data_IF_894543108122
#
_entry.id   IF_894543108122
#
_cell.length_a   1.000
_cell.length_b   1.000
_cell.length_c   1.000
_cell.angle_alpha   90.00
_cell.angle_beta   90.00
_cell.angle_gamma   90.00
#
_symmetry.space_group_name_H-M   'P 1'
#
loop_
_entity.id
_entity.type
_entity.pdbx_description
1 polymer ?
#
# COMPACT_ATOMS: atom_id res chain seq x y z
N UNK A 1 -3.54 26.03 -10.87
CA UNK A 1 -3.81 24.68 -10.86
C UNK A 1 -2.79 23.87 -11.45
N UNK A 2 -2.07 22.28 -10.77
CA UNK A 2 -1.60 21.70 -11.60
C UNK A 2 -1.51 21.95 -13.36
N UNK A 3 -0.70 21.64 -14.13
CA UNK A 3 -0.87 21.85 -15.65
C UNK A 3 -1.64 20.47 -15.81
N UNK A 4 -2.19 20.20 -16.30
CA UNK A 4 -2.72 18.39 -16.90
C UNK A 4 -1.46 18.03 -17.40
N UNK A 5 -0.73 18.70 -17.67
CA UNK A 5 0.49 17.89 -18.66
C UNK A 5 1.13 17.36 -17.11
N UNK A 6 1.32 17.66 -15.92
CA UNK A 6 2.15 17.19 -14.95
C UNK A 6 1.44 15.84 -14.28
N UNK A 7 0.14 15.66 -14.13
CA UNK A 7 -0.66 14.71 -13.83
C UNK A 7 -0.57 13.48 -14.93
N UNK A 8 -0.21 13.96 -16.62
CA UNK A 8 0.00 13.20 -17.48
C UNK A 8 1.21 12.98 -17.60
N UNK A 9 2.35 13.58 -16.99
CA UNK A 9 3.55 13.05 -16.57
C UNK A 9 3.84 11.91 -15.31
N UNK A 10 3.22 11.85 -13.95
CA UNK A 10 3.50 11.12 -13.32
C UNK A 10 2.60 10.07 -13.57
N UNK A 11 1.04 9.83 -14.26
CA UNK A 11 0.36 9.03 -14.84
C UNK A 11 1.76 8.13 -15.84
N UNK A 12 2.04 8.71 -16.57
CA UNK A 12 3.27 8.52 -17.87
C UNK A 12 4.47 7.71 -16.58
N UNK A 13 5.26 8.26 -16.09
CA UNK A 13 6.61 7.97 -15.32
C UNK A 13 6.13 6.84 -14.50
N UNK A 14 4.39 6.02 -13.49
CA UNK A 14 4.35 5.59 -12.85
C UNK A 14 3.82 4.06 -13.62
N UNK A 15 3.13 4.37 -15.06
CA UNK A 15 2.93 3.55 -16.44
C UNK A 15 4.07 2.89 -17.01
N UNK A 16 4.64 3.56 -16.84
CA UNK A 16 6.63 3.13 -17.66
C UNK A 16 6.84 2.62 -16.52
N UNK A 17 7.15 2.69 -15.75
CA UNK A 17 8.38 1.45 -14.51
C UNK A 17 7.04 0.46 -13.74
N UNK A 18 5.57 1.08 -14.11
CA UNK A 18 4.65 -0.04 -13.62
C UNK A 18 4.57 -1.38 -14.89
N UNK A 19 4.16 -0.79 -16.03
CA UNK A 19 5.17 -2.29 -16.88
C UNK A 19 5.90 -2.62 -17.22
N UNK A 20 6.70 -2.14 -16.95
CA UNK A 20 8.25 -2.50 -17.33
C UNK A 20 8.89 -3.60 -16.05
N UNK A 21 7.87 -3.61 -14.50
CA UNK A 21 7.90 -4.16 -13.52
C UNK A 21 6.95 -5.90 -13.54
N UNK A 22 6.51 -5.48 -14.61
CA UNK A 22 5.86 -7.04 -14.78
C UNK A 22 6.82 -8.02 -15.28
N UNK A 23 7.62 -7.49 -15.87
CA UNK A 23 8.91 -8.54 -16.45
C UNK A 23 9.87 -9.45 -15.18
N UNK A 24 9.90 -8.34 -14.18
CA UNK A 24 10.30 -8.90 -13.10
C UNK A 24 10.01 -9.42 -12.28
N UNK A 25 9.00 -10.40 -12.32
CA UNK A 25 8.42 -11.58 -11.68
C UNK A 25 8.12 -10.67 -10.20
N UNK A 26 8.48 -9.87 -10.22
CA UNK A 26 7.58 -9.47 -8.37
C UNK A 26 6.66 -9.28 -8.31
N UNK A 27 6.24 -9.70 -6.94
CA UNK A 27 4.42 -9.90 -6.79
C UNK A 27 4.46 -8.65 -6.65
N UNK A 28 3.02 -8.31 -7.17
CA UNK A 28 2.93 -6.46 -7.29
C UNK A 28 3.12 -5.62 -7.84
N UNK A 29 4.44 -5.97 -9.06
CA UNK A 29 5.44 -5.26 -9.13
C UNK A 29 4.70 -4.17 -10.08
N UNK A 30 3.73 -4.39 -10.80
CA UNK A 30 3.61 -3.10 -11.53
C UNK A 30 2.78 -2.08 -10.53
N UNK A 31 2.17 -2.28 -9.19
CA UNK A 31 1.77 -1.34 -8.00
C UNK A 31 3.27 -0.55 -7.70
N UNK A 32 3.97 -1.81 -7.25
CA UNK A 32 5.58 -1.44 -6.60
C UNK A 32 6.29 -0.27 -8.17
N UNK A 33 6.13 -0.51 -9.19
CA UNK A 33 6.93 0.28 -10.35
C UNK A 33 5.98 1.91 -10.61
N UNK A 34 4.48 1.71 -10.62
CA UNK A 34 4.07 2.77 -10.31
C UNK A 34 4.35 3.63 -9.02
N UNK A 35 4.97 3.37 -8.08
CA UNK A 35 4.93 4.02 -6.58
C UNK A 35 6.69 4.54 -7.13
N UNK A 36 7.33 3.54 -7.67
CA UNK A 36 9.14 4.35 -7.82
C UNK A 36 8.67 4.96 -9.14
N UNK A 37 7.67 5.16 -9.95
CA UNK A 37 7.55 5.80 -11.10
C UNK A 37 7.37 7.95 -10.63
N UNK A 38 6.16 7.43 -10.16
CA UNK A 38 5.32 8.33 -9.71
C UNK A 38 6.37 9.79 -8.63
N UNK A 39 7.29 8.34 -7.91
CA UNK A 39 7.96 8.85 -6.53
C UNK A 39 9.18 9.73 -7.16
N UNK A 40 10.12 8.72 -8.01
CA UNK A 40 11.03 9.58 -9.00
C UNK A 40 10.96 11.16 -9.55
N UNK A 41 9.37 10.70 -9.92
CA UNK A 41 9.53 12.36 -10.70
C UNK A 41 8.75 13.44 -9.98
N UNK A 42 8.49 13.10 -8.60
CA UNK A 42 7.90 13.91 -7.26
C UNK A 42 9.44 14.24 -6.22
N UNK A 43 9.85 13.50 -6.47
CA UNK A 43 11.59 13.69 -5.66
C UNK A 43 12.30 14.51 -6.74
N UNK A 44 12.34 14.53 -7.69
CA UNK A 44 13.11 15.26 -8.87
C UNK A 44 12.90 16.42 -8.69
N UNK A 45 11.60 17.08 -7.80
CA UNK A 45 11.27 18.65 -7.63
C UNK A 45 11.45 19.45 -9.14
N UNK A 46 11.07 18.23 -10.62
CA UNK A 46 10.99 19.16 -11.68
C UNK A 46 9.91 19.46 -12.62
N UNK A 47 9.06 18.53 -11.08
CA UNK A 47 7.27 18.61 -11.79
C UNK A 47 6.56 18.96 -10.39
N UNK A 48 5.40 19.62 -10.43
CA UNK A 48 4.66 20.37 -9.25
C UNK A 48 3.84 19.29 -8.53
N UNK A 49 4.16 18.90 -6.91
CA UNK A 49 2.85 18.18 -6.89
C UNK A 49 1.86 17.98 -7.35
N UNK A 50 1.65 17.02 -8.02
CA UNK A 50 0.61 16.78 -8.96
C UNK A 50 -0.72 16.73 -7.46
N UNK A 51 -1.68 17.59 -7.82
CA UNK A 51 -2.83 17.35 -6.98
C UNK A 51 -4.36 16.88 -7.75
N UNK A 52 -4.39 15.93 -7.45
CA UNK A 52 -5.46 14.71 -7.93
C UNK A 52 -6.99 15.51 -7.69
N UNK A 53 -7.63 15.71 -8.27
CA UNK A 53 -9.60 16.04 -8.80
C UNK A 53 -9.70 15.15 -7.61
N UNK A 54 -11.15 16.22 -6.76
CA UNK A 54 -11.50 15.74 -5.83
C UNK A 54 -12.19 14.00 -6.38
N UNK A 55 -11.98 13.44 -4.99
CA UNK A 55 -12.99 12.21 -5.31
C UNK A 55 -12.24 10.91 -6.30
N UNK A 56 -11.05 11.59 -6.96
CA UNK A 56 -10.01 10.15 -7.33
C UNK A 56 -9.95 9.50 -6.60
N UNK A 57 -9.99 9.36 -5.49
CA UNK A 57 -9.14 8.28 -4.73
C UNK A 57 -10.24 7.67 -3.91
N UNK A 58 -11.27 7.98 -3.75
CA UNK A 58 -12.86 7.66 -3.21
C UNK A 58 -13.33 6.40 -4.59
N UNK A 59 -13.37 6.94 -6.15
CA UNK A 59 -13.35 6.33 -7.12
C UNK A 59 -12.45 5.40 -7.10
N UNK A 60 -10.76 5.56 -7.19
CA UNK A 60 -9.94 4.26 -7.39
C UNK A 60 -10.35 3.59 -5.84
N UNK A 61 -10.95 3.69 -4.93
CA UNK A 61 -10.93 2.46 -3.80
C UNK A 61 -12.53 1.98 -3.83
N UNK A 62 -13.60 2.55 -4.53
CA UNK A 62 -14.86 1.94 -4.91
C UNK A 62 -14.12 0.64 -6.12
N UNK A 63 -13.74 1.31 -7.18
CA UNK A 63 -13.15 0.60 -7.77
C UNK A 63 -12.63 -0.60 -7.39
N UNK A 64 -11.24 -0.76 -6.80
CA UNK A 64 -10.84 -1.44 -5.82
C UNK A 64 -11.50 -2.70 -4.79
N UNK A 65 -12.25 -2.06 -3.87
CA UNK A 65 -13.43 -2.79 -3.61
C UNK A 65 -14.70 -3.57 -4.19
N UNK A 66 -14.68 -3.04 -5.35
CA UNK A 66 -15.66 -3.97 -6.20
C UNK A 66 -14.58 -4.90 -6.43
N UNK A 67 -13.31 -4.78 -7.23
CA UNK A 67 -12.96 -6.27 -7.56
C UNK A 67 -12.77 -7.09 -6.69
N UNK A 68 -12.09 -6.63 -5.74
CA UNK A 68 -11.90 -7.78 -4.34
C UNK A 68 -13.45 -7.84 -3.76
N UNK A 69 -14.26 -7.79 -4.06
CA UNK A 69 -15.96 -7.88 -3.74
C UNK A 69 -16.16 -8.67 -4.18
N UNK A 70 -16.25 -8.68 -5.82
CA UNK A 70 -16.57 -9.85 -6.38
C UNK A 70 -15.36 -11.17 -6.97
N UNK A 71 -14.48 -11.04 -5.87
CA UNK A 71 -13.93 -12.42 -5.39
C UNK A 71 -14.67 -13.33 -4.53
N UNK A 72 -15.49 -12.93 -4.11
CA UNK A 72 -16.65 -13.07 -2.60
C UNK A 72 -17.18 -14.16 -3.14
N UNK A 73 -16.94 -15.57 -3.09
CA UNK A 73 -18.66 -16.45 -3.34
C UNK A 73 -18.74 -17.12 -2.79
N UNK A 74 -19.41 -18.43 -2.84
CA UNK A 74 -20.29 -19.01 -1.71
C UNK A 74 -19.06 -20.44 -1.36
N UNK A 75 -18.08 -20.63 -1.80
CA UNK A 75 -16.87 -21.09 -1.56
C UNK A 75 -16.36 -20.05 -0.31
N UNK A 76 -15.79 -19.08 -0.85
CA UNK A 76 -15.37 -18.39 0.13
C UNK A 76 -15.64 -17.49 1.12
N UNK A 77 -17.10 -17.77 1.01
CA UNK A 77 -17.74 -17.62 2.38
C UNK A 77 -18.09 -18.76 3.12
N UNK A 78 -18.01 -20.46 3.28
CA UNK A 78 -17.52 -20.95 3.53
C UNK A 78 -16.51 -21.53 3.95
N UNK A 79 -15.33 -20.96 3.76
CA UNK A 79 -13.89 -20.70 4.14
C UNK A 79 -13.87 -19.97 5.54
N UNK A 80 -14.41 -18.63 5.50
CA UNK A 80 -14.48 -17.70 6.10
C UNK A 80 -15.14 -18.04 7.20
N UNK A 81 -15.83 -18.89 7.13
CA UNK A 81 -16.50 -19.58 8.79
C UNK A 81 -15.62 -20.65 9.42
N UNK A 82 -14.28 -20.62 9.47
CA UNK A 82 -13.32 -21.59 9.31
C UNK A 82 -12.15 -20.37 9.80
N UNK A 83 -12.16 -19.44 9.03
CA UNK A 83 -11.09 -18.55 9.17
C UNK A 83 -11.12 -16.98 10.18
N UNK A 84 -12.17 -16.96 10.28
CA UNK A 84 -12.98 -15.73 10.76
C UNK A 84 -12.04 -15.65 12.67
N UNK A 85 -11.82 -16.66 13.09
CA UNK A 85 -10.99 -16.89 14.06
C UNK A 85 -9.62 -16.40 14.17
N UNK A 86 -9.02 -16.96 13.30
CA UNK A 86 -7.41 -16.81 12.76
C UNK A 86 -7.41 -15.40 12.31
N UNK A 87 -8.36 -14.71 11.69
CA UNK A 87 -8.97 -13.25 11.06
C UNK A 87 -8.50 -12.59 12.19
N UNK A 88 -9.87 -12.67 13.26
CA UNK A 88 -9.52 -12.10 14.23
C UNK A 88 -8.48 -11.65 14.91
N UNK A 89 -8.00 -12.59 15.52
CA UNK A 89 -6.62 -12.59 16.25
C UNK A 89 -5.14 -11.83 15.28
N UNK A 90 -5.32 -12.17 14.21
CA UNK A 90 -3.90 -11.53 13.39
C UNK A 90 -4.76 -10.17 13.50
N UNK A 91 -6.20 -10.01 13.36
CA UNK A 91 -5.99 -8.23 13.05
C UNK A 91 -5.77 -7.63 14.34
N UNK A 92 -6.43 -8.07 15.32
CA UNK A 92 -5.91 -7.50 17.23
C UNK A 92 -4.36 -7.46 17.58
N UNK A 93 -3.78 -8.71 16.89
CA UNK A 93 -1.98 -8.70 17.13
C UNK A 93 -1.68 -7.49 16.61
N UNK A 94 -1.86 -7.10 15.11
CA UNK A 94 -1.44 -6.60 14.38
C UNK A 94 -1.81 -5.21 14.91
N UNK A 95 -2.82 -4.89 15.11
CA UNK A 95 -3.55 -3.49 15.78
C UNK A 95 -2.55 -3.39 17.14
N UNK A 96 -2.38 -4.05 18.35
CA UNK A 96 -1.58 -3.88 19.20
C UNK A 96 -0.20 -3.87 18.86
N UNK A 97 0.56 -4.52 18.20
CA UNK A 97 1.47 -4.15 17.75
C UNK A 97 1.73 -3.01 16.99
N UNK A 98 0.85 -2.50 16.12
CA UNK A 98 0.93 -0.93 15.46
C UNK A 98 1.08 0.21 16.65
N UNK A 99 0.15 -0.23 17.21
CA UNK A 99 0.13 1.02 18.49
C UNK A 99 1.95 1.16 19.20
N UNK A 100 1.90 -0.38 19.56
CA UNK A 100 2.96 -0.23 20.28
C UNK A 100 4.40 0.44 19.60
N UNK A 101 4.45 -0.04 17.91
CA UNK A 101 5.56 0.71 17.63
C UNK A 101 5.61 2.22 17.07
N UNK A 102 3.99 2.46 16.76
CA UNK A 102 3.79 3.72 16.51
C UNK A 102 4.12 4.68 18.09
N UNK A 103 4.09 4.35 18.77
CA UNK A 103 4.10 4.99 20.52
C UNK A 103 5.73 5.02 20.83
N UNK A 104 6.31 3.61 20.32
CA UNK A 104 8.12 3.64 20.35
C UNK A 104 8.83 4.74 19.26
N UNK A 105 8.09 4.66 17.95
CA UNK A 105 8.47 5.66 16.88
C UNK A 105 8.02 7.40 16.99
N UNK A 106 6.97 7.18 17.50
CA UNK A 106 7.47 8.54 17.70
C UNK A 106 7.87 9.39 19.07
N UNK A 107 8.13 8.60 20.13
CA UNK A 107 8.86 8.79 20.88
C UNK A 107 10.78 8.70 20.78
N UNK A 108 10.54 7.77 20.21
CA UNK A 108 12.57 7.54 19.62
C UNK A 108 12.59 8.57 18.56
N UNK A 109 12.02 8.55 17.51
CA UNK A 109 12.27 8.99 16.17
C UNK A 109 11.55 10.49 15.63
N UNK A 110 10.86 11.20 17.21
CA UNK A 110 10.48 12.79 17.00
C UNK A 110 9.04 12.29 15.95
N UNK A 111 8.54 11.14 15.17
CA UNK A 111 7.24 11.34 13.94
C UNK A 111 6.29 11.79 15.32
N UNK A 112 5.69 12.47 14.42
CA UNK A 112 4.09 13.52 14.65
C UNK A 112 3.39 11.42 15.20
N UNK A 113 2.58 11.85 16.64
CA UNK A 113 1.60 10.79 16.86
C UNK A 113 0.83 10.51 15.67
N UNK A 114 -0.39 11.35 15.42
CA UNK A 114 -1.08 10.08 14.04
C UNK A 114 -0.43 10.16 12.94
N UNK A 115 0.47 10.41 12.50
CA UNK A 115 0.79 10.01 11.45
C UNK A 115 1.99 8.74 11.72
N UNK A 116 2.21 8.17 13.38
CA UNK A 116 2.95 7.19 13.68
C UNK A 116 1.76 5.91 13.97
N UNK A 117 0.67 6.62 13.94
CA UNK A 117 -0.63 5.65 14.73
C UNK A 117 -0.75 5.21 13.22
N UNK A 118 -0.86 6.23 12.26
CA UNK A 118 -2.03 5.75 11.03
C UNK A 118 -0.87 5.07 10.21
N UNK A 119 0.26 5.31 9.72
CA UNK A 119 1.89 4.66 9.65
C UNK A 119 1.14 3.30 10.12
N UNK A 120 1.44 2.76 11.38
CA UNK A 120 1.47 1.78 11.74
C UNK A 120 0.52 0.52 11.70
N UNK A 121 -0.67 1.10 11.85
CA UNK A 121 -2.08 0.91 11.83
C UNK A 121 -2.09 -0.08 10.59
N UNK A 122 -2.44 -1.58 10.63
CA UNK A 122 -2.81 -2.27 9.61
C UNK A 122 -4.17 -1.76 8.87
N UNK A 123 -4.22 -2.15 7.33
CA UNK A 123 -5.15 -1.24 6.51
C UNK A 123 -4.56 -0.88 5.17
N UNK A 124 -5.22 -0.49 4.43
CA UNK A 124 -4.76 0.10 3.07
C UNK A 124 -4.36 1.41 2.77
N UNK A 125 -3.61 1.48 1.77
CA UNK A 125 -2.37 2.72 1.69
C UNK A 125 -3.46 3.99 1.66
N UNK A 126 -4.77 3.77 0.52
CA UNK A 126 -5.54 4.71 0.13
C UNK A 126 -6.19 4.57 1.55
N UNK A 127 -6.71 4.20 2.31
CA UNK A 127 -7.47 4.11 3.30
C UNK A 127 -6.93 4.76 4.68
N UNK A 128 -5.78 4.70 4.72
CA UNK A 128 -4.93 5.66 5.86
C UNK A 128 -4.30 6.43 5.35
N UNK A 129 -4.59 6.31 4.18
CA UNK A 129 -3.50 7.98 3.86
C UNK A 129 -5.08 9.37 3.67
N UNK A 130 -6.01 8.73 3.13
CA UNK A 130 -7.66 9.28 3.04
C UNK A 130 -7.56 9.84 5.13
N UNK A 131 -7.96 8.96 5.30
CA UNK A 131 -8.30 9.72 7.09
C UNK A 131 -6.84 10.24 7.34
N UNK A 132 -5.55 10.40 7.42
CA UNK A 132 -4.43 11.18 7.25
C UNK A 132 -4.65 12.41 6.81
N UNK A 133 -5.58 12.83 5.77
CA UNK A 133 -5.94 13.69 5.06
C UNK A 133 -6.20 14.90 6.38
N UNK A 134 -7.87 14.23 6.87
CA UNK A 134 -8.31 15.04 7.90
C UNK A 134 -7.90 15.77 8.89
N UNK A 135 -6.14 14.97 8.75
CA UNK A 135 -5.36 15.52 9.99
C UNK A 135 -4.46 16.66 9.32
N UNK A 136 -4.30 16.15 7.92
CA UNK A 136 -3.31 17.01 7.80
C UNK A 136 -1.84 16.31 7.24
N UNK A 137 -2.10 15.52 7.14
CA UNK A 137 -0.95 14.23 7.42
C UNK A 137 -0.75 13.10 6.31
N UNK A 138 -1.41 12.98 5.51
CA UNK A 138 -2.16 12.28 4.13
C UNK A 138 -1.04 11.82 3.39
N UNK A 139 -0.31 12.69 3.06
CA UNK A 139 1.03 12.57 2.40
C UNK A 139 2.18 11.60 3.30
N UNK A 140 2.75 12.29 4.39
CA UNK A 140 3.52 11.61 5.06
C UNK A 140 2.73 10.18 5.84
N UNK A 141 1.46 10.01 5.94
CA UNK A 141 0.54 8.60 5.87
C UNK A 141 0.85 7.57 4.80
N UNK A 142 1.00 8.03 3.85
CA UNK A 142 0.91 7.37 2.66
C UNK A 142 1.98 6.98 1.97
N UNK A 143 3.11 7.58 2.29
CA UNK A 143 4.47 7.93 2.17
C UNK A 143 5.25 6.67 3.02
N UNK A 144 4.92 6.47 4.68
CA UNK A 144 5.41 5.35 5.48
C UNK A 144 4.60 4.02 4.57
N UNK A 145 3.02 3.74 4.51
CA UNK A 145 2.62 2.51 3.84
C UNK A 145 3.06 2.27 2.09
N UNK A 146 3.45 3.23 1.41
CA UNK A 146 4.29 3.00 0.46
C UNK A 146 5.20 2.07 0.66
N UNK A 147 6.57 2.97 2.05
CA UNK A 147 7.70 2.11 1.69
C UNK A 147 7.05 0.93 2.71
N UNK A 148 6.47 0.64 3.39
CA UNK A 148 5.94 -0.88 3.54
C UNK A 148 5.30 -1.79 2.67
N UNK A 149 4.48 -1.14 1.97
CA UNK A 149 4.52 -1.68 0.82
C UNK A 149 5.66 -2.51 0.04
N UNK A 150 6.88 -1.64 -0.11
CA UNK A 150 8.14 -2.06 -1.09
C UNK A 150 8.51 -3.14 -0.30
N UNK A 151 8.90 -2.53 1.55
CA UNK A 151 9.54 -3.98 2.50
C UNK A 151 8.72 -4.85 2.61
N UNK A 152 7.67 -5.00 2.76
CA UNK A 152 6.50 -6.49 2.48
C UNK A 152 6.55 -6.81 1.09
N UNK A 153 6.63 -6.59 0.43
CA UNK A 153 6.88 -7.35 -1.07
C UNK A 153 8.09 -7.95 -1.46
N UNK A 154 9.05 -7.66 -0.47
CA UNK A 154 10.23 -8.27 -0.88
C UNK A 154 10.61 -9.17 0.31
N UNK A 155 10.47 -9.00 1.59
CA UNK A 155 10.44 -9.78 2.58
C UNK A 155 9.85 -11.05 2.66
N UNK A 156 8.11 -11.21 2.61
CA UNK A 156 7.36 -11.89 2.33
C UNK A 156 7.92 -12.94 1.68
N UNK A 157 7.87 -13.01 0.26
CA UNK A 157 8.50 -13.79 -0.35
C UNK A 157 9.76 -14.83 0.18
N UNK A 158 10.60 -13.91 0.44
CA UNK A 158 12.07 -14.56 0.82
C UNK A 158 11.66 -14.96 2.11
N UNK A 159 10.62 -15.08 3.25
CA UNK A 159 10.77 -15.66 4.34
C UNK A 159 9.75 -16.68 4.12
N UNK A 160 8.91 -16.30 3.28
CA UNK A 160 8.57 -18.14 2.68
C UNK A 160 8.74 -18.65 2.22
N UNK A 161 10.42 -18.81 1.20
CA UNK A 161 10.93 -19.62 0.85
C UNK A 161 11.84 -20.27 1.44
N UNK A 162 12.17 -19.45 2.74
CA UNK A 162 13.14 -19.66 3.53
C UNK A 162 12.36 -20.63 4.60
N UNK A 163 11.51 -20.83 4.98
CA UNK A 163 10.44 -21.62 5.48
C UNK A 163 9.79 -22.69 5.06
N UNK A 164 9.63 -22.78 3.86
CA UNK A 164 9.05 -23.69 2.98
C UNK A 164 9.72 -23.81 1.50
N UNK A 165 10.75 -24.23 1.73
CA UNK A 165 11.57 -24.65 0.19
C UNK A 165 11.02 -25.52 -0.33
N UNK A 166 10.14 -26.39 -0.22
CA UNK A 166 9.37 -27.26 -1.13
C UNK A 166 8.33 -26.84 -2.28
N UNK A 167 7.95 -25.66 -1.89
CA UNK A 167 6.81 -24.79 -2.37
C UNK A 167 6.98 -23.83 -2.93
N UNK A 168 8.01 -24.24 -4.41
CA UNK A 168 7.78 -23.04 -5.09
C UNK A 168 7.49 -21.98 -5.63
N UNK A 169 7.75 -20.42 -5.37
CA UNK A 169 6.72 -19.75 -5.80
C UNK A 169 6.14 -20.02 -6.83
N UNK A 170 5.12 -20.52 -7.53
CA UNK A 170 4.97 -20.46 -8.86
C UNK A 170 4.21 -19.40 -9.17
N UNK A 171 4.98 -18.11 -9.35
CA UNK A 171 5.19 -16.89 -9.80
C UNK A 171 4.15 -17.18 -11.35
N UNK A 172 2.84 -17.18 -11.67
CA UNK A 172 2.70 -17.30 -12.88
C UNK A 172 3.27 -16.03 -14.29
N UNK A 173 4.18 -16.34 -14.60
CA UNK A 173 4.90 -15.70 -15.57
C UNK A 173 3.93 -15.31 -16.77
#
# INVERSE_FOLDING_TARGET
MPSLVNLLLYLLGGAALGTLMLITGIPAGPLLGAILGAGLLSISGQLEIANWPLGTKTLLGIAIGTVIGTGINRETLGELQSLWKPALVITFTLLITGILVALLISKYLGVDKVVAILGAAPGGTIGMSLVGAEFGVGAAVAALHAVRLITVLFLIPTIVNLLDPGRGIGIPK
#
